data_IF_822127912484
#
_entry.id   IF_822127912484
#
_cell.length_a   1.000
_cell.length_b   1.000
_cell.length_c   1.000
_cell.angle_alpha   90.00
_cell.angle_beta   90.00
_cell.angle_gamma   90.00
#
_symmetry.space_group_name_H-M   'P 1'
#
loop_
_entity.id
_entity.type
_entity.pdbx_description
1 polymer ?
#
# COMPACT_ATOMS: atom_id res chain seq x y z
N UNK A 1 -18.24 -11.05 4.29
CA UNK A 1 -17.94 -9.74 3.28
C UNK A 1 -17.85 -10.21 2.16
N UNK A 2 -18.70 -9.73 1.09
CA UNK A 2 -18.76 -10.22 -0.51
C UNK A 2 -18.25 -9.45 -1.34
N UNK A 3 -17.58 -9.99 -2.40
CA UNK A 3 -16.61 -9.06 -2.90
C UNK A 3 -17.13 -10.06 -4.42
N UNK A 4 -17.26 -8.51 -5.07
CA UNK A 4 -17.20 -8.92 -7.10
C UNK A 4 -15.72 -8.53 -7.76
N UNK A 5 -15.75 -9.47 -8.66
CA UNK A 5 -14.75 -9.39 -9.51
C UNK A 5 -14.93 -8.34 -10.66
N UNK A 6 -13.64 -7.48 -9.97
CA UNK A 6 -13.63 -6.74 -11.23
C UNK A 6 -12.19 -6.23 -12.44
N UNK A 7 -11.24 -7.45 -11.89
CA UNK A 7 -10.77 -7.44 -13.02
C UNK A 7 -10.00 -8.85 -12.42
N UNK A 8 -9.52 -9.35 -13.28
CA UNK A 8 -8.18 -10.84 -13.01
C UNK A 8 -7.23 -10.72 -12.21
N UNK A 9 -7.54 -11.06 -11.12
CA UNK A 9 -7.03 -11.27 -9.72
C UNK A 9 -7.27 -10.42 -8.70
N UNK A 10 -8.68 -8.90 -8.76
CA UNK A 10 -8.58 -8.18 -8.25
C UNK A 10 -10.28 -7.98 -7.65
N UNK A 11 -11.06 -8.28 -6.84
CA UNK A 11 -11.96 -8.06 -5.97
C UNK A 11 -12.83 -7.54 -5.02
N UNK A 12 -13.73 -6.36 -5.72
CA UNK A 12 -14.02 -5.26 -4.63
C UNK A 12 -15.23 -5.30 -3.66
N UNK A 13 -14.79 -5.42 -2.52
CA UNK A 13 -16.22 -5.72 -1.54
C UNK A 13 -16.59 -4.26 -0.78
N UNK A 14 -17.65 -3.79 -0.72
CA UNK A 14 -18.12 -2.85 -0.03
C UNK A 14 -18.20 -2.90 1.41
N UNK A 15 -17.58 -2.00 2.20
CA UNK A 15 -17.18 -1.79 3.63
C UNK A 15 -17.98 -0.29 4.44
N UNK A 16 -18.17 -0.68 5.75
CA UNK A 16 -18.35 0.70 6.25
C UNK A 16 -17.43 1.58 6.24
N UNK A 17 -17.72 2.91 5.79
CA UNK A 17 -16.48 3.74 5.43
C UNK A 17 -15.66 4.24 7.24
N UNK A 18 -16.48 3.74 7.90
CA UNK A 18 -16.23 4.46 9.76
C UNK A 18 -14.79 3.41 10.14
N UNK A 19 -14.39 2.00 8.96
CA UNK A 19 -14.10 1.13 9.63
C UNK A 19 -12.91 0.66 8.74
N UNK A 20 -12.47 1.88 7.92
CA UNK A 20 -11.07 1.75 6.65
C UNK A 20 -9.81 1.60 7.09
N UNK A 21 -9.77 2.06 8.54
CA UNK A 21 -8.38 1.53 8.34
C UNK A 21 -8.01 0.41 9.43
N UNK A 22 -7.07 -0.27 8.79
CA UNK A 22 -7.01 -1.64 8.76
C UNK A 22 -6.95 -2.08 9.90
N UNK A 23 -6.70 -1.76 11.16
CA UNK A 23 -7.24 -2.15 12.44
C UNK A 23 -8.20 -2.35 12.56
N UNK A 24 -9.46 -1.58 12.89
CA UNK A 24 -10.60 -1.50 12.54
C UNK A 24 -11.47 -2.25 12.23
N UNK A 25 -11.11 -2.13 10.67
CA UNK A 25 -11.17 -3.21 9.52
C UNK A 25 -11.27 -5.56 10.11
N UNK A 26 -10.10 -5.18 9.99
CA UNK A 26 -9.47 -6.73 10.56
C UNK A 26 -10.19 -7.12 11.67
N UNK A 27 -10.37 -6.20 12.62
CA UNK A 27 -10.87 -6.47 14.24
C UNK A 27 -12.68 -6.69 13.99
N UNK A 28 -13.22 -5.58 13.31
CA UNK A 28 -14.89 -6.02 12.54
C UNK A 28 -15.07 -7.08 11.97
N UNK A 29 -14.68 -7.36 10.80
CA UNK A 29 -14.54 -8.23 9.95
C UNK A 29 -13.86 -9.64 9.95
N UNK A 30 -13.32 -10.05 11.39
CA UNK A 30 -12.45 -11.03 11.67
C UNK A 30 -11.91 -11.13 10.32
N UNK A 31 -11.23 -10.43 10.16
CA UNK A 31 -9.62 -10.77 8.82
C UNK A 31 -8.69 -10.98 9.67
N UNK A 32 -7.42 -11.73 9.55
CA UNK A 32 -6.04 -11.50 10.05
C UNK A 32 -5.58 -10.26 9.73
N UNK A 33 -4.82 -9.50 10.06
CA UNK A 33 -3.87 -8.86 10.02
C UNK A 33 -2.61 -8.83 8.88
N UNK A 34 -2.52 -10.30 9.43
CA UNK A 34 -1.48 -11.17 7.69
C UNK A 34 -1.64 -11.42 6.78
N UNK A 35 -2.77 -10.93 6.14
CA UNK A 35 -3.66 -11.28 5.00
C UNK A 35 -4.08 -10.10 4.46
N UNK A 36 -3.46 -8.50 5.26
CA UNK A 36 -4.03 -7.36 4.76
C UNK A 36 -2.54 -6.75 4.97
N UNK A 37 -2.61 -5.63 3.68
CA UNK A 37 -1.32 -4.99 3.60
C UNK A 37 -1.96 -3.59 3.47
N UNK A 38 -1.35 -3.12 4.00
CA UNK A 38 -1.18 -1.34 3.74
C UNK A 38 -0.25 -0.42 2.77
N UNK A 39 -1.05 0.13 1.85
CA UNK A 39 0.14 0.90 0.93
C UNK A 39 0.99 2.40 1.89
N UNK A 40 1.87 2.70 1.92
CA UNK A 40 3.04 3.79 2.46
C UNK A 40 2.68 4.34 1.31
N UNK A 41 2.42 6.11 1.80
CA UNK A 41 3.21 6.92 1.03
C UNK A 41 4.43 7.66 1.58
N UNK A 42 5.37 7.50 0.91
CA UNK A 42 6.68 8.03 1.46
C UNK A 42 7.08 9.11 0.23
N UNK A 43 7.76 10.34 1.28
CA UNK A 43 8.56 11.58 0.26
C UNK A 43 9.68 11.11 0.74
N UNK A 44 10.72 11.78 -0.42
CA UNK A 44 12.22 11.12 -1.11
C UNK A 44 13.11 12.45 -1.45
N UNK A 45 13.64 12.59 -0.88
CA UNK A 45 14.34 14.18 -0.92
C UNK A 45 15.92 13.83 -0.96
N UNK A 46 16.69 14.08 -2.50
CA UNK A 46 18.12 14.50 -2.46
C UNK A 46 18.26 15.62 -3.63
N UNK A 47 19.16 16.63 -2.92
CA UNK A 47 19.70 17.66 -3.68
C UNK A 47 18.38 18.46 -3.64
N UNK A 48 17.70 19.40 -4.82
CA UNK A 48 16.66 19.78 -5.13
C UNK A 48 15.42 19.14 -5.84
N UNK A 49 16.13 17.44 -5.60
CA UNK A 49 14.60 16.66 -6.17
C UNK A 49 13.92 15.91 -5.08
N UNK A 50 12.60 16.42 -5.45
CA UNK A 50 11.71 15.82 -4.47
C UNK A 50 10.94 14.85 -5.20
N UNK A 51 10.90 13.47 -4.53
CA UNK A 51 9.80 12.60 -5.40
C UNK A 51 9.16 11.65 -4.47
N UNK A 52 8.25 11.19 -5.18
CA UNK A 52 7.20 10.48 -3.82
C UNK A 52 7.29 8.49 -4.30
N UNK A 53 7.07 7.54 -3.61
CA UNK A 53 6.78 6.03 -3.78
C UNK A 53 6.01 5.66 -2.83
N UNK A 54 5.62 4.70 -3.46
CA UNK A 54 4.78 3.99 -2.62
C UNK A 54 4.96 2.10 -2.01
N UNK A 55 5.07 2.33 -0.82
CA UNK A 55 5.45 1.04 -0.22
C UNK A 55 4.19 0.16 0.19
N UNK A 56 4.11 -1.16 0.22
CA UNK A 56 3.27 -2.24 0.35
C UNK A 56 3.83 -2.92 1.30
N UNK A 57 3.12 -2.94 2.40
CA UNK A 57 3.28 -4.05 3.69
C UNK A 57 2.60 -4.51 4.67
N UNK A 58 2.63 -5.67 4.82
CA UNK A 58 1.16 -6.78 5.54
C UNK A 58 1.46 -5.71 6.58
N UNK A 59 -0.08 -5.58 7.09
CA UNK A 59 -0.18 -5.02 8.60
C UNK A 59 0.31 -5.70 10.13
N UNK A 60 1.12 -6.66 9.73
CA UNK A 60 1.99 -7.02 11.07
C UNK A 60 3.15 -6.90 10.93
N UNK A 61 3.61 -6.07 9.77
CA UNK A 61 4.82 -5.36 9.84
C UNK A 61 4.99 -4.00 9.41
N UNK A 62 6.26 -3.42 9.66
CA UNK A 62 6.58 -2.35 9.53
C UNK A 62 7.93 -2.02 8.22
N UNK A 63 7.58 -1.14 7.14
CA UNK A 63 8.55 -0.67 6.29
C UNK A 63 9.59 -0.31 7.03
N UNK A 64 10.87 -0.43 6.83
CA UNK A 64 12.41 0.27 6.90
C UNK A 64 12.62 1.45 6.25
N UNK A 65 11.86 2.69 6.59
CA UNK A 65 11.58 3.60 5.48
C UNK A 65 12.79 4.43 5.41
N UNK A 66 13.71 4.48 6.77
CA UNK A 66 15.06 5.20 7.14
C UNK A 66 16.34 4.34 6.52
N UNK A 67 16.03 3.04 6.71
CA UNK A 67 17.16 1.98 6.16
C UNK A 67 17.15 1.70 4.68
N UNK A 68 16.24 0.43 4.43
CA UNK A 68 16.35 -0.12 3.19
C UNK A 68 15.39 0.84 2.33
N UNK A 69 14.55 1.35 2.28
CA UNK A 69 13.56 2.11 1.54
C UNK A 69 14.61 3.42 1.07
N UNK A 70 14.68 4.27 1.90
CA UNK A 70 15.45 5.28 1.87
C UNK A 70 17.15 5.31 1.03
N UNK A 71 17.48 3.95 1.17
CA UNK A 71 18.73 3.57 0.08
C UNK A 71 18.53 2.74 -1.07
N UNK A 72 17.22 2.30 -1.04
CA UNK A 72 17.00 1.65 -2.61
C UNK A 72 16.67 2.71 -3.58
N UNK A 73 15.70 3.94 -2.82
CA UNK A 73 15.24 5.05 -3.89
C UNK A 73 16.61 6.28 -3.93
N UNK A 74 17.88 5.72 -3.45
CA UNK A 74 18.74 6.85 -3.44
C UNK A 74 18.75 8.41 -2.93
N UNK A 75 17.59 8.23 -2.25
CA UNK A 75 17.22 9.19 -1.20
C UNK A 75 18.22 9.84 0.36
N UNK A 76 18.56 10.70 -0.07
CA UNK A 76 19.25 11.52 1.39
C UNK A 76 18.41 11.72 2.44
N UNK A 77 17.14 12.14 2.25
CA UNK A 77 15.81 12.27 2.89
C UNK A 77 14.93 11.43 2.78
N UNK A 78 14.44 11.20 3.77
CA UNK A 78 13.14 10.49 3.28
C UNK A 78 11.73 10.16 4.45
N UNK A 79 10.44 10.53 4.87
CA UNK A 79 9.57 10.73 5.61
C UNK A 79 8.44 10.01 5.30
N UNK A 80 7.50 9.90 6.26
CA UNK A 80 6.50 9.86 5.33
C UNK A 80 5.30 10.50 4.46
N UNK A 81 4.92 10.55 3.48
CA UNK A 81 3.88 11.87 3.29
C UNK A 81 3.26 12.34 3.83
N UNK A 82 3.21 13.71 4.00
CA UNK A 82 1.86 14.47 5.00
C UNK A 82 0.97 13.78 4.00
N UNK A 83 -0.67 13.50 5.15
CA UNK A 83 -1.60 13.08 5.01
C UNK A 83 -2.44 13.86 3.50
N UNK A 84 -2.85 15.40 3.72
CA UNK A 84 -2.86 16.35 2.88
C UNK A 84 -2.37 15.60 1.24
N UNK A 85 -1.02 15.83 1.62
CA UNK A 85 -0.18 15.60 0.24
C UNK A 85 -0.04 14.24 -0.40
N UNK A 86 -1.18 13.33 0.94
CA UNK A 86 -1.28 11.89 -0.16
C UNK A 86 -1.94 12.08 -0.47
N UNK A 87 -3.31 12.59 -0.12
CA UNK A 87 -4.83 12.58 -0.83
C UNK A 87 -4.41 13.53 -1.78
N UNK A 88 -4.37 14.84 -1.51
CA UNK A 88 -4.08 15.24 -3.29
C UNK A 88 -3.30 14.72 -4.42
N UNK A 89 -2.42 14.56 -4.10
CA UNK A 89 -1.40 13.93 -5.29
C UNK A 89 -2.07 12.43 -5.79
N UNK A 90 -2.66 11.36 -5.02
CA UNK A 90 -3.34 10.40 -5.63
C UNK A 90 -4.58 10.24 -5.50
N UNK A 91 -5.36 11.16 -5.51
CA UNK A 91 -6.73 11.52 -6.04
C UNK A 91 -7.72 10.39 -5.05
N UNK A 92 -6.79 9.89 -4.21
CA UNK A 92 -7.61 9.30 -3.40
C UNK A 92 -7.72 9.35 -1.64
N UNK A 93 -8.82 8.70 -0.97
CA UNK A 93 -9.91 9.03 -0.22
C UNK A 93 -8.63 8.85 1.18
N UNK A 94 -8.37 9.42 2.18
CA UNK A 94 -7.92 8.90 3.34
C UNK A 94 -7.94 7.54 4.33
N UNK A 95 -7.42 6.61 4.17
CA UNK A 95 -7.64 5.47 4.84
C UNK A 95 -7.93 4.57 3.48
N UNK A 96 -8.05 5.17 2.50
CA UNK A 96 -8.38 4.22 1.49
C UNK A 96 -7.00 4.54 0.44
N UNK A 97 -6.02 4.73 0.51
CA UNK A 97 -4.84 4.51 -0.55
C UNK A 97 -4.28 3.21 -0.71
N UNK A 98 -4.44 3.09 -2.18
CA UNK A 98 -4.06 1.85 -2.31
C UNK A 98 -2.92 1.53 -3.63
N UNK A 99 -2.22 0.83 -3.94
CA UNK A 99 -1.01 1.34 -5.27
C UNK A 99 -1.61 0.78 -6.31
N UNK A 100 -2.93 0.50 -6.38
CA UNK A 100 -3.49 0.31 -7.83
C UNK A 100 -3.77 1.61 -8.43
N UNK A 101 -3.22 2.62 -9.36
CA UNK A 101 -4.09 4.08 -9.93
C UNK A 101 -3.18 4.68 -9.37
N UNK A 102 -2.17 4.34 -8.83
CA UNK A 102 -1.06 5.50 -8.77
C UNK A 102 -0.61 6.20 -9.81
N UNK A 103 0.20 7.59 -9.61
CA UNK A 103 0.54 8.38 -10.67
C UNK A 103 1.71 7.31 -11.42
N UNK A 104 1.92 7.67 -12.67
CA UNK A 104 2.79 6.56 -13.87
C UNK A 104 4.38 6.62 -13.25
N UNK A 105 5.00 7.57 -12.61
CA UNK A 105 6.18 7.70 -12.50
C UNK A 105 6.38 7.41 -10.78
N UNK A 106 5.82 6.73 -10.50
CA UNK A 106 5.87 6.67 -8.74
C UNK A 106 6.34 5.15 -8.59
N UNK A 107 7.81 4.97 -8.07
CA UNK A 107 8.29 3.63 -7.64
C UNK A 107 7.23 3.11 -6.40
N UNK A 108 6.54 2.02 -7.05
CA UNK A 108 5.95 0.69 -5.91
C UNK A 108 6.74 -0.22 -5.16
N UNK A 109 7.23 0.14 -3.96
CA UNK A 109 7.83 -0.94 -3.53
C UNK A 109 7.17 -1.99 -2.97
N UNK A 110 6.46 -3.45 -3.22
CA UNK A 110 6.31 -4.42 -2.64
C UNK A 110 7.33 -5.37 -1.74
N UNK A 111 6.88 -5.40 -0.32
CA UNK A 111 7.33 -6.28 0.31
C UNK A 111 7.44 -7.59 -0.07
N UNK A 112 8.23 -8.45 0.20
CA UNK A 112 8.70 -9.83 0.13
C UNK A 112 7.49 -10.67 0.18
N UNK A 113 7.16 -10.11 1.66
CA UNK A 113 5.93 -10.97 2.32
C UNK A 113 4.85 -10.57 1.97
N UNK A 114 4.49 -9.95 1.10
CA UNK A 114 3.28 -9.89 0.61
C UNK A 114 2.86 -11.13 -0.43
N UNK A 115 4.38 -10.96 -1.51
CA UNK A 115 3.98 -11.53 -2.30
C UNK A 115 4.02 -13.19 -2.13
N UNK A 116 4.38 -13.34 -0.73
CA UNK A 116 4.34 -14.93 -0.15
C UNK A 116 3.11 -15.65 0.54
N UNK A 117 2.01 -14.35 -0.03
CA UNK A 117 0.89 -14.98 0.20
C UNK A 117 -0.13 -14.50 -1.12
N UNK A 118 -1.38 -15.45 -1.17
CA UNK A 118 -1.62 -15.46 -2.66
C UNK A 118 -2.61 -14.75 -3.07
N UNK A 119 -3.31 -14.09 -1.61
CA UNK A 119 -4.01 -12.74 -1.77
C UNK A 119 -4.07 -12.28 -0.96
N UNK A 120 -4.04 -10.57 -0.67
CA UNK A 120 -4.37 -9.68 0.33
C UNK A 120 -4.91 -8.82 0.09
N UNK A 121 -6.03 -8.44 1.13
CA UNK A 121 -7.01 -7.18 1.30
C UNK A 121 -6.00 -5.73 1.06
N UNK A 122 -6.58 -5.04 0.32
CA UNK A 122 -5.32 -3.55 0.00
C UNK A 122 -6.81 -2.52 0.13
N UNK A 123 -6.31 -1.22 0.49
CA UNK A 123 -7.42 -0.17 -0.02
C UNK A 123 -8.18 -0.31 -1.66
N UNK A 124 -8.94 0.76 -1.79
CA UNK A 124 -9.59 0.53 -2.97
C UNK A 124 -9.50 1.94 -3.55
N UNK A 125 -9.16 2.70 -2.84
CA UNK A 125 -8.86 4.30 -3.34
C UNK A 125 -10.02 4.97 -2.72
N UNK A 126 -11.16 4.71 -2.00
CA UNK A 126 -12.27 5.17 -1.11
C UNK A 126 -12.26 4.54 0.28
N UNK A 127 -13.13 5.00 1.04
CA UNK A 127 -13.65 4.33 2.26
C UNK A 127 -14.08 3.30 2.33
N UNK A 128 -14.88 3.80 1.44
CA UNK A 128 -16.63 2.77 1.45
C UNK A 128 -16.55 1.13 0.88
N UNK A 129 -14.91 0.64 0.68
CA UNK A 129 -14.70 -0.60 0.06
C UNK A 129 -12.75 -0.91 -0.04
N UNK A 130 -12.93 -2.06 0.05
CA UNK A 130 -11.60 -2.93 0.13
C UNK A 130 -11.83 -3.38 -0.92
N UNK A 131 -10.26 -3.68 -1.88
CA UNK A 131 -9.41 -4.77 -2.69
C UNK A 131 -9.60 -5.79 -1.93
N UNK A 132 -9.68 -6.99 -2.91
CA UNK A 132 -9.08 -8.49 -2.60
C UNK A 132 -8.19 -8.66 -4.04
N UNK A 133 -6.86 -8.80 -3.38
CA UNK A 133 -5.60 -8.46 -4.78
C UNK A 133 -4.72 -9.97 -4.55
N UNK A 134 -4.92 -10.83 -5.73
CA UNK A 134 -3.56 -11.35 -5.70
C UNK A 134 -2.73 -10.65 -6.21
N UNK A 135 -1.65 -11.69 -5.44
CA UNK A 135 -0.25 -10.76 -4.86
C UNK A 135 0.37 -10.63 -6.53
N UNK A 136 0.27 -11.39 -7.52
CA UNK A 136 0.86 -11.51 -8.59
C UNK A 136 0.51 -10.05 -8.77
N UNK A 137 -0.93 -9.53 -9.48
CA UNK A 137 -1.34 -8.64 -9.64
C UNK A 137 -0.38 -7.50 -9.21
N UNK A 138 0.00 -7.28 -7.92
CA UNK A 138 0.49 -6.32 -7.69
C UNK A 138 2.15 -6.55 -7.88
N UNK A 139 2.22 -7.46 -8.26
CA UNK A 139 4.20 -7.55 -8.24
C UNK A 139 3.99 -7.34 -9.76
N UNK A 140 3.14 -7.32 -10.57
CA UNK A 140 2.31 -6.80 -12.31
C UNK A 140 2.44 -5.34 -12.29
N UNK A 141 2.51 -4.63 -11.22
CA UNK A 141 1.45 -2.82 -11.57
C UNK A 141 3.07 -2.67 -12.51
N UNK A 142 2.69 -1.22 -12.94
CA UNK A 142 4.19 -0.33 -13.41
C UNK A 142 4.79 0.49 -12.56
N UNK A 143 6.05 0.07 -12.53
CA UNK A 143 6.50 0.66 -11.76
C UNK A 143 6.79 -0.39 -10.42
N UNK A 144 6.53 -1.36 -10.21
CA UNK A 144 6.18 -2.60 -8.90
C UNK A 144 7.66 -2.99 -9.14
N UNK A 145 8.37 -3.19 -7.82
CA UNK A 145 9.63 -3.84 -7.77
C UNK A 145 9.45 -4.41 -6.56
N UNK A 146 9.52 -5.94 -6.31
CA UNK A 146 9.46 -6.87 -4.96
C UNK A 146 10.92 -7.08 -4.50
N UNK A 147 11.00 -6.54 -3.38
CA UNK A 147 12.40 -6.28 -2.14
C UNK A 147 11.81 -6.48 -1.12
N UNK A 148 12.80 -7.25 0.21
CA UNK A 148 12.82 -6.90 1.26
C UNK A 148 12.81 -5.68 1.98
N UNK A 149 11.60 -4.91 2.51
CA UNK A 149 11.65 -3.67 2.64
C UNK A 149 11.13 -3.46 4.51
N UNK A 150 11.15 -4.67 5.00
CA UNK A 150 10.17 -4.61 6.41
C UNK A 150 11.49 -4.76 7.18
N UNK A 151 11.69 -3.82 8.18
CA UNK A 151 12.24 -4.56 9.62
C UNK A 151 11.75 -5.26 10.06
N UNK A 152 13.27 -6.42 10.63
CA UNK A 152 13.00 -7.97 11.23
C UNK A 152 12.28 -7.13 12.71
N UNK A 153 11.59 -8.39 13.12
CA UNK A 153 11.42 -7.99 14.46
C UNK A 153 12.13 -8.21 15.65
#
# INVERSE_FOLDING_TARGET
MQSTDVSDGLWVSEIDPGLADTAAFCEHYEIGLDVSANCVVVEARRADRVWFAACVVLAITRADVNGIVRKHLDARKISFAPMDAAVSLTGMEYGGITPVGLPDDWPILVDRNVIDEDRVIIGSGIRGSKLLAATEVLASLPNAEVLAITKPD
#
